data_IF_050881678114
#
_entry.id   IF_050881678114
#
_cell.length_a   1.000
_cell.length_b   1.000
_cell.length_c   1.000
_cell.angle_alpha   90.00
_cell.angle_beta   90.00
_cell.angle_gamma   90.00
#
_symmetry.space_group_name_H-M   'P 1'
#
loop_
_entity.id
_entity.type
_entity.pdbx_description
1 polymer ?
#
# COMPACT_ATOMS: atom_id res chain seq x y z
N UNK A 1 -3.97 10.95 12.29
CA UNK A 1 -3.06 11.07 13.14
C UNK A 1 -2.17 11.91 13.03
N UNK A 2 -1.92 13.51 13.47
CA UNK A 2 -0.80 14.12 13.48
C UNK A 2 0.41 13.58 13.44
N UNK A 3 0.76 14.23 12.50
CA UNK A 3 2.59 13.33 12.29
C UNK A 3 3.69 14.33 13.02
N UNK A 4 5.03 14.36 13.92
CA UNK A 4 5.51 14.99 14.60
C UNK A 4 5.98 15.81 13.51
N UNK A 5 7.19 16.57 13.70
CA UNK A 5 8.29 17.03 13.24
C UNK A 5 9.38 15.77 12.44
N UNK A 6 9.62 15.36 11.63
CA UNK A 6 10.37 14.48 11.62
C UNK A 6 12.18 15.15 11.23
N UNK A 7 12.57 14.12 11.56
CA UNK A 7 14.25 14.52 12.31
C UNK A 7 14.60 14.97 10.83
N UNK A 8 14.24 14.83 9.59
CA UNK A 8 15.09 14.41 8.78
C UNK A 8 14.61 15.33 7.59
N UNK A 9 15.18 16.04 6.78
CA UNK A 9 15.40 17.02 6.18
C UNK A 9 15.08 16.22 4.71
N UNK A 10 15.19 15.26 4.08
CA UNK A 10 14.88 14.83 3.09
C UNK A 10 14.38 13.09 2.89
N UNK A 11 13.67 12.28 2.02
CA UNK A 11 13.44 11.09 2.21
C UNK A 11 15.06 10.41 1.91
N UNK A 12 15.40 11.02 1.24
CA UNK A 12 16.98 10.05 1.03
C UNK A 12 18.08 9.95 2.63
N UNK A 13 17.86 11.21 3.28
CA UNK A 13 18.34 10.92 4.67
C UNK A 13 17.35 10.18 5.65
N UNK A 14 16.01 10.40 5.84
CA UNK A 14 14.79 9.39 6.14
C UNK A 14 15.25 7.81 6.01
N UNK A 15 15.56 7.56 4.60
CA UNK A 15 15.60 6.00 4.29
C UNK A 15 17.45 5.43 4.21
N UNK A 16 18.51 6.60 4.92
CA UNK A 16 19.46 5.88 5.03
C UNK A 16 19.45 5.51 6.87
N UNK A 17 18.63 6.85 7.58
CA UNK A 17 19.02 6.38 9.30
C UNK A 17 17.85 4.65 9.14
N UNK A 18 16.74 4.87 8.32
CA UNK A 18 15.59 4.36 8.79
C UNK A 18 14.88 2.71 8.46
N UNK A 19 15.93 2.52 7.33
CA UNK A 19 15.41 1.20 6.13
C UNK A 19 15.80 0.57 7.14
N UNK A 20 14.65 -0.46 6.63
CA UNK A 20 13.88 -1.77 7.76
C UNK A 20 13.86 -2.84 6.21
N UNK A 21 14.87 -3.61 5.98
CA UNK A 21 15.03 -4.83 5.33
C UNK A 21 14.38 -6.03 4.75
N UNK A 22 13.90 -6.62 6.15
CA UNK A 22 13.17 -7.37 7.06
C UNK A 22 11.47 -6.75 7.08
N UNK A 23 10.43 -7.70 6.36
CA UNK A 23 9.00 -7.71 6.20
C UNK A 23 8.87 -8.59 7.76
N UNK A 24 7.73 -8.24 8.00
CA UNK A 24 6.68 -8.35 9.01
C UNK A 24 6.65 -9.89 8.80
N UNK A 25 6.77 -10.83 9.81
CA UNK A 25 6.76 -12.27 9.94
C UNK A 25 4.84 -12.64 9.30
N UNK A 26 4.17 -12.30 9.29
CA UNK A 26 3.05 -12.56 8.90
C UNK A 26 2.74 -11.94 7.33
N UNK A 27 3.42 -11.10 7.68
CA UNK A 27 2.99 -10.31 5.79
C UNK A 27 3.85 -10.97 4.97
N UNK A 28 5.36 -11.60 5.35
CA UNK A 28 5.65 -12.04 4.33
C UNK A 28 4.94 -13.41 4.34
N UNK A 29 4.57 -13.93 4.97
CA UNK A 29 4.02 -15.32 5.55
C UNK A 29 3.04 -15.30 3.99
N UNK A 30 2.00 -13.97 4.15
CA UNK A 30 0.99 -13.99 3.34
C UNK A 30 1.52 -14.08 1.60
N UNK A 31 2.77 -13.20 1.42
CA UNK A 31 3.33 -12.84 0.35
C UNK A 31 4.17 -14.50 -0.03
N UNK A 32 4.12 -14.79 0.79
CA UNK A 32 4.97 -16.76 0.35
C UNK A 32 3.78 -17.18 -0.27
N UNK A 33 2.55 -17.06 0.24
CA UNK A 33 1.23 -17.95 0.35
C UNK A 33 0.51 -17.13 -1.13
N UNK A 34 1.07 -15.89 -1.82
CA UNK A 34 0.66 -15.78 -2.69
C UNK A 34 1.63 -15.55 -4.13
N UNK A 35 3.00 -16.01 -3.80
CA UNK A 35 3.90 -16.28 -4.82
C UNK A 35 3.51 -16.95 -6.17
N UNK A 36 2.51 -17.82 -6.31
CA UNK A 36 2.00 -18.37 -7.31
C UNK A 36 1.08 -17.68 -7.89
N UNK A 37 0.17 -16.51 -7.56
CA UNK A 37 -0.80 -15.77 -8.33
C UNK A 37 -0.37 -15.32 -9.24
N UNK A 38 0.89 -14.60 -9.65
CA UNK A 38 1.71 -14.02 -11.09
C UNK A 38 1.68 -15.46 -12.17
N UNK A 39 2.04 -16.14 -11.57
CA UNK A 39 2.31 -17.74 -12.53
C UNK A 39 1.08 -17.98 -13.68
N UNK A 40 0.09 -18.40 -12.14
CA UNK A 40 -1.17 -18.91 -12.48
C UNK A 40 -2.07 -17.35 -13.36
N UNK A 41 -1.89 -16.29 -13.10
CA UNK A 41 -2.20 -15.40 -14.19
C UNK A 41 -3.91 -14.72 -13.05
N UNK A 42 -3.83 -15.55 -12.23
CA UNK A 42 -4.80 -14.61 -11.50
C UNK A 42 -5.54 -15.39 -9.85
N UNK A 43 -6.12 -14.32 -9.23
CA UNK A 43 -6.01 -15.11 -8.04
C UNK A 43 -7.51 -15.25 -7.31
N UNK A 44 -8.03 -16.39 -6.72
CA UNK A 44 -9.00 -16.45 -6.15
C UNK A 44 -9.83 -15.44 -5.17
N UNK A 45 -11.30 -15.84 -5.04
CA UNK A 45 -11.73 -15.11 -3.97
C UNK A 45 -11.34 -15.25 -2.31
N UNK A 46 -10.51 -16.71 -2.29
CA UNK A 46 -9.89 -16.71 -1.18
C UNK A 46 -8.89 -15.92 -0.57
N UNK A 47 -8.08 -15.56 -1.86
CA UNK A 47 -6.79 -14.87 -1.74
C UNK A 47 -7.18 -13.75 -1.74
N UNK A 48 -7.99 -13.03 -2.91
CA UNK A 48 -8.77 -11.43 -2.67
C UNK A 48 -9.02 -11.62 -0.94
N UNK A 49 -10.04 -12.09 -0.45
CA UNK A 49 -10.26 -11.98 0.47
C UNK A 49 -9.27 -11.48 2.13
N UNK A 50 -8.23 -12.24 1.95
CA UNK A 50 -6.85 -12.84 2.59
C UNK A 50 -6.14 -11.48 2.21
N UNK A 51 -5.55 -10.45 1.09
CA UNK A 51 -5.66 -9.51 0.50
C UNK A 51 -6.13 -8.15 0.90
N UNK A 52 -7.27 -8.42 1.20
CA UNK A 52 -8.32 -6.68 1.80
C UNK A 52 -8.15 -7.34 2.81
N UNK A 53 -8.62 -8.17 3.57
CA UNK A 53 -8.66 -8.16 5.20
C UNK A 53 -7.67 -7.91 5.38
N UNK A 54 -6.00 -7.93 4.94
CA UNK A 54 -4.68 -7.85 5.73
C UNK A 54 -4.65 -5.83 5.62
N UNK A 55 -5.11 -5.30 4.62
CA UNK A 55 -5.41 -3.88 4.19
C UNK A 55 -6.18 -3.37 5.12
N UNK A 56 -7.40 -3.66 5.39
CA UNK A 56 -8.62 -2.96 6.26
C UNK A 56 -9.25 -4.37 6.88
N UNK A 57 -9.29 -4.75 7.80
CA UNK A 57 -10.78 -5.89 8.44
C UNK A 57 -11.79 -5.28 8.11
N UNK A 58 -11.52 -3.96 8.63
CA UNK A 58 -13.48 -3.31 8.88
C UNK A 58 -13.90 -3.19 7.52
N UNK A 59 -13.31 -3.62 6.60
CA UNK A 59 -14.18 -3.55 5.44
C UNK A 59 -14.57 -4.69 4.65
N UNK A 60 -14.01 -5.45 5.75
CA UNK A 60 -14.26 -7.50 4.82
C UNK A 60 -15.90 -7.34 4.56
N UNK A 61 -16.89 -7.12 5.04
CA UNK A 61 -18.29 -6.93 4.27
C UNK A 61 -18.44 -6.52 3.55
N UNK A 62 -17.91 -5.28 2.94
CA UNK A 62 -17.98 -5.29 1.30
C UNK A 62 -17.23 -6.29 0.28
N UNK A 63 -15.76 -6.26 0.68
CA UNK A 63 -15.01 -7.34 -0.14
C UNK A 63 -16.05 -8.13 -0.03
N UNK A 64 -16.59 -9.15 0.61
CA UNK A 64 -17.37 -9.89 0.65
C UNK A 64 -18.58 -10.26 -0.50
N UNK A 65 -19.38 -9.56 -0.81
CA UNK A 65 -19.99 -9.22 -1.98
C UNK A 65 -19.57 -9.69 -3.50
N UNK A 66 -18.30 -9.54 -3.19
CA UNK A 66 -17.74 -9.76 -4.83
C UNK A 66 -17.82 -11.49 -5.18
N UNK A 67 -18.77 -11.55 -5.72
CA UNK A 67 -18.73 -13.05 -6.51
C UNK A 67 -16.96 -13.69 -6.99
N UNK A 68 -17.19 -15.20 -6.80
CA UNK A 68 -15.61 -15.73 -7.15
C UNK A 68 -15.29 -15.72 -8.57
N UNK A 69 -16.42 -15.57 -9.69
CA UNK A 69 -16.02 -15.56 -10.95
C UNK A 69 -15.68 -14.32 -11.27
N UNK A 70 -16.21 -13.04 -10.80
CA UNK A 70 -16.00 -11.70 -11.06
C UNK A 70 -14.53 -11.26 -10.31
N UNK A 71 -14.08 -11.78 -9.08
CA UNK A 71 -12.61 -12.18 -8.75
C UNK A 71 -11.24 -12.11 -9.53
N UNK A 72 -12.14 -13.78 -10.31
CA UNK A 72 -11.01 -13.82 -10.87
C UNK A 72 -10.98 -13.75 -12.59
N UNK A 73 -12.22 -13.40 -12.87
CA UNK A 73 -12.22 -12.32 -14.27
C UNK A 73 -11.36 -11.40 -13.88
N UNK A 74 -11.73 -10.15 -13.33
CA UNK A 74 -10.84 -8.87 -12.94
C UNK A 74 -9.79 -9.21 -12.57
N UNK A 75 -9.13 -10.17 -11.93
CA UNK A 75 -7.52 -10.32 -11.16
C UNK A 75 -6.77 -11.10 -12.37
N UNK A 76 -7.83 -11.74 -13.24
CA UNK A 76 -6.79 -12.37 -14.57
C UNK A 76 -6.65 -11.33 -15.47
N UNK A 77 -7.45 -10.29 -15.97
CA UNK A 77 -7.20 -8.85 -16.80
C UNK A 77 -6.32 -8.36 -16.23
N UNK A 78 -6.11 -7.99 -14.53
CA UNK A 78 -5.42 -7.19 -14.07
C UNK A 78 -3.67 -7.32 -14.15
N UNK A 79 -3.54 -9.25 -14.25
CA UNK A 79 -2.39 -9.92 -14.75
C UNK A 79 -2.04 -9.51 -15.95
N UNK A 80 -2.76 -9.53 -16.82
CA UNK A 80 -2.43 -9.82 -18.36
C UNK A 80 -2.41 -8.54 -18.88
N UNK A 81 -2.59 -7.06 -18.43
CA UNK A 81 -2.73 -6.11 -18.87
C UNK A 81 -0.85 -5.78 -18.39
N UNK A 82 -0.18 -4.69 -19.32
CA UNK A 82 0.99 -4.37 -19.78
C UNK A 82 0.79 -2.94 -19.14
N UNK A 83 0.31 -2.03 -18.86
CA UNK A 83 -0.53 -0.53 -18.35
C UNK A 83 -0.90 -0.85 -16.92
N UNK A 84 0.65 -0.14 -16.05
CA UNK A 84 0.22 -0.20 -14.65
C UNK A 84 -1.26 0.58 -14.15
N UNK A 85 -1.76 2.00 -14.58
CA UNK A 85 -2.78 2.34 -14.52
C UNK A 85 -3.86 1.57 -14.54
N UNK A 86 -4.20 0.80 -15.82
CA UNK A 86 -5.07 -0.31 -16.06
C UNK A 86 -5.19 -0.98 -14.86
N UNK A 87 -4.29 -1.41 -14.16
CA UNK A 87 -4.46 -3.00 -13.26
C UNK A 87 -5.16 -2.29 -12.27
N UNK A 88 -4.81 -0.68 -11.76
CA UNK A 88 -5.38 -0.11 -10.53
C UNK A 88 -6.97 0.07 -11.00
N UNK A 89 -7.06 0.52 -11.85
CA UNK A 89 -8.00 1.01 -12.26
C UNK A 89 -9.34 -0.47 -12.31
N UNK A 90 -8.77 -1.57 -12.76
CA UNK A 90 -9.73 -2.61 -13.13
C UNK A 90 -9.67 -3.56 -11.65
N UNK A 91 -8.87 -3.73 -10.72
CA UNK A 91 -9.05 -3.84 -9.24
C UNK A 91 -10.46 -3.10 -9.05
N UNK A 92 -10.26 -1.79 -8.68
CA UNK A 92 -11.34 -0.84 -8.45
C UNK A 92 -12.82 -0.90 -9.02
N UNK A 93 -13.00 -1.64 -9.94
CA UNK A 93 -13.95 -2.47 -10.55
C UNK A 93 -14.96 -3.48 -9.48
N UNK A 94 -13.87 -4.01 -8.35
CA UNK A 94 -14.52 -5.03 -6.90
C UNK A 94 -14.99 -4.00 -6.24
N UNK A 95 -16.32 -4.65 -5.40
CA UNK A 95 -16.81 -3.66 -4.45
C UNK A 95 -16.10 -3.66 -3.05
N UNK A 96 -15.66 -2.68 -2.78
CA UNK A 96 -15.02 -2.36 -1.43
C UNK A 96 -13.61 -1.52 -1.97
N UNK A 97 -13.16 -1.78 -3.09
CA UNK A 97 -11.73 -1.74 -3.52
C UNK A 97 -11.27 -0.30 -3.88
N UNK A 98 -10.80 0.79 -2.66
CA UNK A 98 -10.55 1.95 -3.15
C UNK A 98 -8.72 1.78 -3.49
N UNK A 99 -8.77 3.08 -3.98
CA UNK A 99 -6.72 2.88 -4.24
C UNK A 99 -5.86 2.59 -3.30
N UNK A 100 -5.70 2.77 -2.27
CA UNK A 100 -5.49 2.11 -1.07
C UNK A 100 -5.37 0.78 -1.02
N UNK A 101 -6.57 -0.01 -1.45
CA UNK A 101 -6.88 -1.51 -1.20
C UNK A 101 -6.03 -1.78 -2.53
N UNK A 102 -6.13 -1.38 -3.64
CA UNK A 102 -6.11 -1.47 -4.87
C UNK A 102 -4.18 -1.79 -4.72
N UNK A 103 -3.93 -0.95 -4.47
CA UNK A 103 -2.33 -0.88 -4.24
C UNK A 103 -1.54 -1.56 -3.46
N UNK A 104 -2.27 -2.00 -2.35
CA UNK A 104 -1.83 -3.13 -1.21
C UNK A 104 -2.15 -4.93 -1.86
N UNK A 105 -3.26 -5.13 -3.14
CA UNK A 105 -3.35 -6.02 -3.60
C UNK A 105 -1.93 -6.47 -4.36
N UNK A 106 -1.72 -4.97 -5.17
CA UNK A 106 -0.68 -5.12 -6.14
C UNK A 106 0.89 -5.07 -5.64
N UNK A 107 0.67 -4.95 -4.23
CA UNK A 107 2.08 -4.96 -3.43
C UNK A 107 2.69 -5.91 -3.09
N UNK A 108 1.64 -6.71 -2.62
CA UNK A 108 1.78 -8.12 -1.89
C UNK A 108 1.23 -9.14 -2.97
N UNK A 109 1.43 -9.18 -4.17
CA UNK A 109 1.97 -9.69 -5.21
C UNK A 109 3.04 -9.42 -5.88
N UNK A 110 3.56 -8.34 -6.18
CA UNK A 110 4.45 -7.98 -6.49
C UNK A 110 4.92 -7.18 -5.92
N UNK A 111 5.93 -7.23 -4.58
CA UNK A 111 6.54 -5.77 -3.67
C UNK A 111 7.53 -5.31 -4.38
N UNK A 112 8.22 -6.46 -5.37
CA UNK A 112 9.47 -5.40 -6.08
C UNK A 112 8.73 -4.23 -6.86
N UNK A 113 7.82 -3.83 -7.27
CA UNK A 113 7.53 -3.30 -8.51
C UNK A 113 6.49 -2.33 -7.29
N UNK A 114 5.37 -2.84 -6.71
CA UNK A 114 4.91 -1.87 -5.86
C UNK A 114 5.08 -1.32 -4.34
N UNK A 115 4.31 -0.66 -3.78
CA UNK A 115 4.24 -0.46 -2.49
C UNK A 115 2.42 0.37 -2.30
N UNK A 116 2.14 -0.22 -1.24
CA UNK A 116 0.81 0.48 -0.67
C UNK A 116 0.64 2.27 -0.53
N UNK A 117 0.51 2.33 -1.02
CA UNK A 117 0.05 3.96 -0.84
C UNK A 117 -1.38 3.57 0.22
N UNK A 118 -0.98 4.63 1.52
CA UNK A 118 -1.78 5.09 2.73
C UNK A 118 -1.64 6.13 3.70
N UNK A 119 -2.66 6.42 4.63
CA UNK A 119 -2.43 7.77 5.30
C UNK A 119 -1.21 8.11 5.75
N UNK A 120 -0.47 6.94 6.54
CA UNK A 120 0.74 7.21 7.00
C UNK A 120 1.84 7.69 5.71
N UNK A 121 2.28 6.94 4.56
CA UNK A 121 2.99 6.92 4.04
C UNK A 121 2.91 8.17 3.16
N UNK A 122 1.24 8.76 2.75
CA UNK A 122 1.41 9.77 2.25
C UNK A 122 1.79 10.69 3.01
N UNK A 123 1.67 10.72 4.37
CA UNK A 123 1.82 11.76 5.59
C UNK A 123 3.37 12.26 5.56
N UNK A 124 3.98 11.51 5.58
CA UNK A 124 5.56 11.28 5.38
C UNK A 124 6.03 11.89 4.50
N UNK A 125 5.52 12.04 3.45
CA UNK A 125 6.21 12.55 2.20
C UNK A 125 5.21 13.83 2.23
N UNK A 126 3.98 14.15 2.31
CA UNK A 126 3.76 15.78 2.51
C UNK A 126 4.69 16.61 3.58
N UNK A 127 4.96 15.64 4.67
CA UNK A 127 5.55 16.58 5.35
C UNK A 127 7.11 16.79 5.01
N UNK A 128 7.61 15.67 4.17
CA UNK A 128 9.00 16.08 3.44
C UNK A 128 8.68 16.93 2.28
N UNK A 129 7.91 17.76 1.99
CA UNK A 129 7.57 18.28 0.58
C UNK A 129 7.30 17.70 -0.52
N UNK A 130 7.38 16.70 -0.41
CA UNK A 130 7.22 16.21 -2.15
C UNK A 130 6.15 15.44 -2.67
N UNK A 131 5.04 15.63 -1.92
CA UNK A 131 3.58 15.63 -2.28
C UNK A 131 3.23 17.20 -1.74
N UNK A 132 2.08 17.86 -2.13
CA UNK A 132 1.16 19.30 -1.67
C UNK A 132 0.04 18.94 -1.84
N UNK A 133 -0.89 18.28 -2.44
CA UNK A 133 -2.37 17.39 -1.95
C UNK A 133 -2.78 16.34 -0.95
N UNK A 134 -3.57 16.37 -0.56
CA UNK A 134 -4.30 15.49 0.39
C UNK A 134 -3.51 15.17 1.99
N UNK A 135 -3.38 16.61 2.58
CA UNK A 135 -2.35 16.60 3.56
C UNK A 135 -3.37 15.79 4.53
N UNK A 136 -3.75 15.26 4.68
CA UNK A 136 -4.98 14.64 5.73
C UNK A 136 -4.78 12.80 5.26
N UNK A 137 -4.03 12.77 3.94
CA UNK A 137 -3.96 11.16 3.35
C UNK A 137 -5.11 10.37 3.00
N UNK A 138 -5.97 10.76 2.63
CA UNK A 138 -7.28 10.12 2.07
C UNK A 138 -7.90 10.66 0.67
N UNK A 139 -8.47 10.18 -0.17
CA UNK A 139 -9.26 10.51 -1.11
C UNK A 139 -8.19 10.43 -2.25
N UNK A 140 -7.36 9.30 -2.30
CA UNK A 140 -6.76 9.39 -3.90
C UNK A 140 -6.98 8.98 -4.53
N UNK A 141 -6.60 9.53 -5.63
CA UNK A 141 -7.01 8.96 -7.38
C UNK A 141 -5.71 8.15 -7.90
N UNK A 142 -6.15 8.00 -9.10
CA UNK A 142 -5.14 7.01 -10.03
C UNK A 142 -3.49 7.76 -10.28
N UNK A 143 -3.83 9.09 -10.64
CA UNK A 143 -2.44 9.86 -10.63
C UNK A 143 -1.93 10.28 -9.24
N UNK A 144 -2.44 9.94 -7.75
CA UNK A 144 -1.82 10.41 -6.81
C UNK A 144 -1.13 8.41 -6.91
N UNK A 145 -1.57 7.69 -7.22
CA UNK A 145 -0.70 6.56 -6.85
C UNK A 145 0.11 5.87 -8.07
N UNK A 146 0.51 6.79 -9.15
CA UNK A 146 1.24 7.05 -9.90
C UNK A 146 2.27 7.36 -9.86
N UNK A 147 2.75 9.04 -8.96
CA UNK A 147 3.32 9.67 -8.47
C UNK A 147 3.70 9.46 -7.35
N UNK A 148 2.93 8.38 -6.30
CA UNK A 148 3.57 7.50 -4.94
C UNK A 148 4.40 6.85 -5.47
N UNK A 149 4.02 6.01 -6.65
CA UNK A 149 5.13 4.94 -6.93
C UNK A 149 6.20 5.50 -7.79
N UNK A 150 6.49 6.79 -8.68
CA UNK A 150 7.35 6.87 -8.75
C UNK A 150 8.11 7.32 -8.19
N UNK A 151 8.03 8.16 -7.11
CA UNK A 151 8.35 8.53 -5.81
C UNK A 151 9.30 7.62 -4.77
N UNK A 152 8.65 6.60 -4.41
CA UNK A 152 9.39 5.17 -4.14
C UNK A 152 10.04 3.98 -5.31
N UNK A 153 9.68 4.12 -6.13
CA UNK A 153 10.76 3.63 -7.17
C UNK A 153 12.17 3.99 -7.53
N UNK A 154 12.39 5.32 -7.41
CA UNK A 154 13.16 5.82 -7.64
C UNK A 154 14.67 5.65 -6.35
N UNK A 155 13.82 5.60 -4.96
CA UNK A 155 14.28 5.66 -3.72
C UNK A 155 14.94 3.55 -3.94
N UNK A 156 13.71 2.97 -4.16
CA UNK A 156 14.37 1.81 -4.52
C UNK A 156 15.19 1.24 -5.12
N UNK A 157 15.43 1.60 -6.03
CA UNK A 157 16.35 2.01 -7.42
C UNK A 157 18.22 1.84 -6.80
N UNK A 158 17.99 3.44 -6.45
CA UNK A 158 19.33 3.73 -5.74
C UNK A 158 19.78 2.92 -4.24
N UNK A 159 18.72 2.38 -3.64
CA UNK A 159 18.95 1.10 -2.64
C UNK A 159 19.58 -0.32 -3.26
N UNK A 160 18.74 -0.57 -4.20
CA UNK A 160 18.64 -1.83 -4.94
C UNK A 160 18.10 -2.84 -3.90
N UNK A 161 16.67 -2.26 -3.34
CA UNK A 161 15.66 -3.01 -2.62
C UNK A 161 14.16 -2.74 -3.17
N UNK A 162 13.29 -3.84 -2.79
CA UNK A 162 11.59 -3.79 -3.43
C UNK A 162 11.23 -2.62 -2.96
N UNK A 163 10.24 -2.20 -3.92
CA UNK A 163 9.29 -0.92 -3.42
C UNK A 163 8.58 -1.00 -2.30
N UNK A 164 7.93 -2.01 -1.90
CA UNK A 164 7.61 -2.49 -0.48
C UNK A 164 8.88 -2.63 0.36
N UNK A 165 9.87 -2.02 -0.03
CA UNK A 165 10.65 -2.04 1.62
C UNK A 165 10.75 -0.59 2.01
N UNK A 166 11.10 0.36 0.92
CA UNK A 166 10.81 1.60 0.66
C UNK A 166 9.32 2.36 1.62
N UNK A 167 8.48 1.75 1.09
CA UNK A 167 6.92 2.15 1.56
C UNK A 167 6.94 1.20 3.34
N UNK A 168 6.84 0.34 3.20
CA UNK A 168 7.67 -0.25 4.72
C UNK A 168 8.12 0.75 5.77
N UNK A 169 9.25 1.00 5.30
CA UNK A 169 9.70 1.99 6.06
C UNK A 169 9.14 3.33 6.55
N UNK A 170 8.54 4.02 5.37
CA UNK A 170 7.77 5.21 5.88
C UNK A 170 6.81 4.94 6.61
N UNK A 171 6.23 3.79 6.48
CA UNK A 171 4.89 3.17 7.54
C UNK A 171 5.25 3.13 8.91
N UNK A 172 6.52 2.79 9.20
CA UNK A 172 7.22 2.58 10.39
C UNK A 172 7.87 3.57 10.77
N UNK A 173 8.35 4.70 10.21
CA UNK A 173 8.57 5.98 10.68
C UNK A 173 7.65 7.15 11.40
N UNK A 174 6.38 6.44 10.01
CA UNK A 174 5.41 7.32 10.47
C UNK A 174 4.97 7.08 11.86
N UNK A 175 4.50 5.57 12.28
CA UNK A 175 4.30 4.80 13.31
C UNK A 175 5.25 5.20 14.79
N UNK A 176 6.57 5.51 14.29
CA UNK A 176 7.49 6.24 15.28
C UNK A 176 7.29 7.34 15.94
N UNK A 177 7.10 8.41 14.96
CA UNK A 177 6.64 9.75 15.26
C UNK A 177 4.76 10.22 14.99
N UNK A 178 4.01 9.76 15.31
CA UNK A 178 2.86 9.47 15.25
C UNK A 178 2.60 10.71 16.19
N UNK A 179 2.36 11.42 16.92
CA UNK A 179 1.74 12.06 18.00
C UNK A 179 0.01 11.25 18.57
N UNK A 180 -0.02 10.83 19.84
CA UNK A 180 -0.93 10.23 20.25
C UNK A 180 -0.99 8.67 19.52
N UNK A 181 -1.72 7.44 20.32
CA UNK A 181 -2.43 6.37 19.45
C UNK A 181 -3.60 6.83 19.45
N UNK A 182 -3.84 5.98 17.64
CA UNK A 182 -5.14 6.17 17.29
C UNK A 182 -6.62 6.04 18.25
N UNK A 183 -6.51 5.56 19.35
CA UNK A 183 -7.73 5.82 20.27
C UNK A 183 -7.72 6.25 21.59
N UNK A 184 -6.45 7.43 21.64
CA UNK A 184 -6.60 8.22 23.06
C UNK A 184 -7.83 9.53 23.09
N UNK A 185 -8.56 9.43 22.35
CA UNK A 185 -9.76 10.22 21.95
C UNK A 185 -11.13 9.55 21.70
N UNK A 186 -11.34 8.67 22.64
CA UNK A 186 -12.75 8.60 23.05
C UNK A 186 -12.92 7.78 24.42
N UNK A 187 -12.27 8.24 25.71
CA UNK A 187 -13.01 8.36 26.98
C UNK A 187 -12.42 9.39 27.57
N UNK A 188 -12.80 10.59 28.20
CA UNK A 188 -13.06 11.76 29.04
C UNK A 188 -13.57 12.84 28.38
N UNK A 189 -15.05 12.55 28.56
CA UNK A 189 -16.32 13.43 29.06
C UNK A 189 -17.09 12.88 29.51
#
# INVERSE_FOLDING_TARGET
>A
MPLAPLPYATLGALLRGELRREEDSRTAELMRALRHVRRRGHFSRREFLLMCRWKSPRALPRYARNRAAAVRRVSAAVLATRRERRRLELLRTLVGVSVPVASAILALIDPRRYGVIDIRTWQVLFALGLVTTHPGGAGFGPDDWERYLGILRRRAAALHVPVRTVERTLFLCHRRFQMGRLYERAGRR
#
